data_IF_719592615818
#
_entry.id   IF_719592615818
#
_cell.length_a   1.000
_cell.length_b   1.000
_cell.length_c   1.000
_cell.angle_alpha   90.00
_cell.angle_beta   90.00
_cell.angle_gamma   90.00
#
_symmetry.space_group_name_H-M   'P 1'
#
loop_
_entity.id
_entity.type
_entity.pdbx_description
1 polymer ?
#
# COMPACT_ATOMS: atom_id res chain seq x y z
N UNK A 1 -12.92 -4.12 3.61
CA UNK A 1 -11.89 -3.68 3.59
C UNK A 1 -10.98 -3.74 4.62
N UNK A 2 -10.05 -4.53 5.10
CA UNK A 2 -9.18 -3.99 6.17
C UNK A 2 -8.05 -3.13 5.88
N UNK A 3 -7.00 -2.74 6.21
CA UNK A 3 -6.22 -2.05 6.43
C UNK A 3 -4.67 -2.46 6.90
N UNK A 4 -3.67 -2.98 6.44
CA UNK A 4 -2.26 -3.18 6.91
C UNK A 4 -1.43 -1.91 6.56
N UNK A 5 -0.93 -1.20 7.90
CA UNK A 5 0.15 -0.28 7.70
C UNK A 5 1.36 -1.09 7.90
N UNK A 6 2.10 -1.06 6.94
CA UNK A 6 3.45 -1.68 7.05
C UNK A 6 4.71 -0.30 7.50
N UNK A 7 4.51 -0.45 8.62
CA UNK A 7 5.30 1.21 8.83
C UNK A 7 6.13 1.23 10.39
N UNK A 8 7.45 1.36 10.31
CA UNK A 8 8.05 1.01 11.96
C UNK A 8 7.57 1.62 12.26
N UNK A 9 7.10 1.28 13.43
CA UNK A 9 6.50 1.65 14.83
C UNK A 9 7.82 2.75 15.15
N UNK A 10 8.28 3.72 15.57
CA UNK A 10 9.33 4.68 15.84
C UNK A 10 10.02 4.07 17.25
N UNK A 11 9.91 3.44 18.04
CA UNK A 11 9.99 2.77 19.40
C UNK A 11 9.85 1.31 19.89
N UNK A 12 9.95 0.21 19.12
CA UNK A 12 9.98 -1.21 18.93
C UNK A 12 11.50 -1.62 18.59
N UNK A 13 12.79 -2.01 19.13
CA UNK A 13 13.58 -2.91 19.11
C UNK A 13 13.70 -3.63 18.06
N UNK A 14 12.90 -4.02 17.17
CA UNK A 14 12.65 -5.45 16.16
C UNK A 14 13.32 -5.00 14.88
N UNK A 15 12.97 -3.47 14.40
CA UNK A 15 13.54 -2.89 13.17
C UNK A 15 12.56 -3.51 11.96
N UNK A 16 12.84 -3.58 10.70
CA UNK A 16 11.92 -3.50 9.83
C UNK A 16 11.55 -4.85 10.08
N UNK A 17 12.20 -6.12 9.78
CA UNK A 17 11.64 -7.27 10.18
C UNK A 17 10.65 -7.65 10.64
N UNK A 18 11.01 -7.16 12.29
CA UNK A 18 9.77 -7.10 12.78
C UNK A 18 8.19 -6.55 12.55
N UNK A 19 8.62 -4.90 11.42
CA UNK A 19 7.32 -4.76 11.25
C UNK A 19 6.60 -5.65 10.25
N UNK A 20 7.42 -6.03 9.22
CA UNK A 20 6.73 -6.92 8.05
C UNK A 20 6.26 -8.54 9.01
N UNK A 21 6.95 -8.64 9.78
CA UNK A 21 6.68 -9.95 10.15
C UNK A 21 5.03 -10.16 11.48
N UNK A 22 4.87 -8.96 12.20
CA UNK A 22 3.55 -8.16 12.81
C UNK A 22 2.76 -8.11 11.73
N UNK A 23 2.63 -7.57 10.17
CA UNK A 23 1.80 -7.21 9.12
C UNK A 23 1.62 -8.64 8.99
N UNK A 24 2.42 -9.50 8.38
CA UNK A 24 1.76 -10.81 8.09
C UNK A 24 0.90 -11.51 8.84
N UNK A 25 1.34 -11.33 10.05
CA UNK A 25 0.52 -11.85 11.42
C UNK A 25 -1.13 -11.09 11.68
N UNK A 26 -0.95 -10.19 11.42
CA UNK A 26 -2.01 -9.50 11.19
C UNK A 26 -3.10 -9.55 10.09
N UNK A 27 -2.60 -10.07 8.78
CA UNK A 27 -3.15 -10.02 7.36
C UNK A 27 -3.64 -11.26 7.82
N UNK A 28 -2.91 -12.68 8.29
CA UNK A 28 -3.60 -13.67 8.43
C UNK A 28 -4.63 -13.77 9.41
N UNK A 29 -4.58 -13.21 10.58
CA UNK A 29 -5.57 -12.92 11.61
C UNK A 29 -7.00 -12.43 10.50
N UNK A 30 -7.27 -11.00 9.93
CA UNK A 30 -7.71 -10.13 9.21
C UNK A 30 -8.16 -11.54 8.45
N UNK A 31 -8.08 -11.95 7.81
CA UNK A 31 -8.30 -13.61 6.56
C UNK A 31 -9.33 -14.65 7.62
N UNK A 32 -8.71 -14.96 8.92
CA UNK A 32 -9.72 -15.74 9.57
C UNK A 32 -10.75 -15.39 10.10
N UNK A 33 -10.78 -13.65 9.99
CA UNK A 33 -12.01 -13.22 10.29
C UNK A 33 -12.46 -12.69 9.42
N UNK A 34 -12.50 -13.24 8.38
CA UNK A 34 -13.27 -13.15 6.77
C UNK A 34 -13.11 -11.68 5.99
N UNK A 35 -12.75 -11.05 6.45
CA UNK A 35 -12.41 -9.92 5.91
C UNK A 35 -12.44 -10.00 4.15
N UNK A 36 -12.99 -9.77 2.92
CA UNK A 36 -13.10 -9.80 1.74
C UNK A 36 -11.80 -9.39 1.31
N UNK A 37 -11.36 -8.05 1.33
CA UNK A 37 -9.93 -7.40 1.07
C UNK A 37 -8.93 -6.95 1.90
N UNK A 38 -8.01 -7.25 1.96
CA UNK A 38 -7.02 -6.49 2.56
C UNK A 38 -5.87 -5.52 1.89
N UNK A 39 -6.00 -4.22 2.32
CA UNK A 39 -5.39 -2.97 2.04
C UNK A 39 -3.99 -2.81 2.80
N UNK A 40 -2.38 -3.06 2.08
CA UNK A 40 -1.53 -3.03 2.44
C UNK A 40 -0.91 -1.97 2.04
N UNK A 41 -0.34 -0.77 2.99
CA UNK A 41 0.26 0.37 2.69
C UNK A 41 1.83 0.68 3.35
N UNK A 42 2.91 0.55 2.79
CA UNK A 42 4.30 1.12 3.04
C UNK A 42 4.66 1.74 3.52
N UNK A 43 3.79 3.27 2.96
CA UNK A 43 4.44 4.44 2.71
C UNK A 43 2.92 5.29 4.03
N UNK A 44 3.07 6.31 4.67
CA UNK A 44 1.99 6.82 5.67
C UNK A 44 1.80 7.96 4.89
N UNK A 45 0.28 8.38 4.42
CA UNK A 45 -0.25 9.23 4.28
C UNK A 45 -0.72 10.21 4.82
N UNK A 46 -0.58 10.16 6.40
CA UNK A 46 -1.20 10.57 7.49
C UNK A 46 -0.19 12.53 6.94
N UNK A 47 -1.21 13.62 7.39
CA UNK A 47 -0.61 14.75 7.84
C UNK A 47 0.71 15.03 7.93
N UNK A 48 1.80 15.59 7.40
CA UNK A 48 3.37 16.04 7.83
C UNK A 48 4.05 14.87 7.70
N UNK A 49 3.03 13.05 7.10
CA UNK A 49 4.62 12.51 7.34
C UNK A 49 5.24 12.58 6.29
N UNK A 50 7.04 12.34 6.20
CA UNK A 50 7.83 11.99 5.26
C UNK A 50 7.76 11.14 4.15
N UNK A 51 7.93 11.08 3.24
CA UNK A 51 8.33 10.77 2.17
C UNK A 51 9.25 9.15 2.55
N UNK A 52 8.87 8.10 2.07
CA UNK A 52 9.73 7.23 1.58
C UNK A 52 10.30 6.90 0.08
N UNK A 53 11.40 6.32 0.19
CA UNK A 53 11.85 5.88 -1.43
C UNK A 53 10.76 4.85 -1.62
N UNK A 54 11.10 4.80 -2.99
CA UNK A 54 10.15 3.12 -3.90
C UNK A 54 10.48 2.00 -3.25
N UNK A 55 12.27 1.86 -3.14
CA UNK A 55 12.70 0.69 -2.67
C UNK A 55 12.25 0.13 -1.20
N UNK A 56 12.40 1.36 -0.81
CA UNK A 56 11.92 1.22 0.72
C UNK A 56 10.23 1.20 1.13
N UNK A 57 9.39 1.41 0.56
CA UNK A 57 8.05 1.12 0.02
C UNK A 57 7.96 -0.47 -0.17
N UNK A 58 8.89 -0.80 -1.36
CA UNK A 58 8.44 -2.30 -2.08
C UNK A 58 9.51 -3.62 -0.50
N UNK A 59 10.13 -3.17 0.27
CA UNK A 59 11.17 -3.76 0.68
C UNK A 59 9.75 -3.80 1.50
N UNK A 60 8.78 -3.06 2.12
CA UNK A 60 7.85 -3.40 3.39
C UNK A 60 6.80 -4.07 2.82
N UNK A 61 6.31 -4.04 1.81
CA UNK A 61 4.85 -4.05 0.91
C UNK A 61 5.29 -5.74 0.46
N UNK A 62 6.11 -5.83 -0.22
CA UNK A 62 6.18 -6.91 -1.37
C UNK A 62 6.63 -8.11 -0.36
N UNK A 63 7.26 -8.12 0.64
CA UNK A 63 6.76 -9.56 1.76
C UNK A 63 5.77 -9.94 2.31
N UNK A 64 4.96 -8.89 2.87
CA UNK A 64 3.77 -9.29 3.09
C UNK A 64 2.53 -9.78 1.95
N UNK A 65 2.22 -9.06 0.98
CA UNK A 65 1.71 -9.09 -0.10
C UNK A 65 2.10 -11.20 -0.58
N UNK A 66 3.39 -11.03 -0.58
CA UNK A 66 3.69 -12.48 -0.75
C UNK A 66 3.37 -14.07 -0.14
N UNK A 67 3.67 -13.25 1.05
CA UNK A 67 2.95 -13.99 2.52
C UNK A 67 1.64 -14.63 2.16
N UNK A 68 0.33 -13.48 2.21
CA UNK A 68 -0.47 -13.92 1.89
C UNK A 68 -1.37 -14.23 0.57
N UNK A 69 -0.57 -13.80 -0.91
CA UNK A 69 -1.39 -14.21 -1.82
C UNK A 69 -1.70 -15.37 -1.99
N UNK A 70 -1.62 -15.99 -0.93
CA UNK A 70 -2.19 -18.09 -1.17
C UNK A 70 -3.10 -18.36 0.14
N UNK A 71 -3.55 -17.23 0.23
CA UNK A 71 -5.16 -17.20 1.55
C UNK A 71 -5.57 -16.37 0.51
N UNK A 72 -7.27 -17.15 0.92
CA UNK A 72 -8.62 -17.33 0.24
C UNK A 72 -9.04 -15.23 0.81
N UNK A 73 -8.25 -14.09 0.39
CA UNK A 73 -8.69 -12.69 0.18
C UNK A 73 -8.39 -11.67 -1.09
N UNK A 74 -8.94 -10.84 -0.87
CA UNK A 74 -8.48 -9.98 -1.98
C UNK A 74 -7.43 -8.58 -1.38
N UNK A 75 -6.40 -8.88 -2.25
CA UNK A 75 -5.11 -8.19 -1.84
C UNK A 75 -4.99 -6.84 -2.79
N UNK A 76 -4.99 -5.76 -2.02
CA UNK A 76 -5.20 -4.43 -2.31
C UNK A 76 -3.79 -3.69 -1.93
N UNK A 77 -2.79 -2.99 -3.22
CA UNK A 77 -2.07 -2.30 -2.91
C UNK A 77 -2.22 -0.65 -2.39
N UNK A 78 -1.53 0.05 -1.21
CA UNK A 78 -1.95 1.31 -1.47
C UNK A 78 -0.59 2.14 -1.21
N UNK A 79 -0.67 2.04 -3.02
CA UNK A 79 0.68 3.15 -2.94
C UNK A 79 0.05 4.34 -4.40
N UNK A 80 1.14 5.51 -3.98
CA UNK A 80 0.85 6.25 -5.42
C UNK A 80 2.28 6.10 -6.37
N UNK A 81 2.97 4.98 -6.45
CA UNK A 81 3.94 4.86 -7.12
C UNK A 81 3.52 3.52 -8.43
N UNK A 82 3.97 3.99 -9.47
CA UNK A 82 3.49 3.30 -10.65
C UNK A 82 4.31 1.80 -10.61
N UNK A 83 5.70 1.72 -9.93
CA UNK A 83 6.64 0.65 -10.13
C UNK A 83 6.72 -0.06 -8.75
N UNK A 84 6.33 0.51 -7.77
CA UNK A 84 5.49 -0.20 -6.63
C UNK A 84 4.59 -0.81 -6.73
N UNK A 85 3.22 -0.49 -7.56
CA UNK A 85 1.82 -0.88 -7.88
C UNK A 85 2.08 -2.23 -8.81
N UNK A 86 2.99 -1.88 -9.89
CA UNK A 86 3.54 -3.00 -10.97
C UNK A 86 4.32 -4.65 -9.95
N UNK A 87 5.21 -3.92 -9.35
CA UNK A 87 6.12 -5.19 -8.57
C UNK A 87 4.95 -5.65 -7.50
N UNK A 88 4.02 -5.07 -6.96
CA UNK A 88 3.40 -5.70 -5.92
C UNK A 88 1.99 -6.79 -7.05
N UNK A 89 1.29 -6.37 -7.97
CA UNK A 89 0.68 -6.82 -8.97
C UNK A 89 1.54 -8.54 -9.19
N UNK A 90 2.68 -8.81 -9.36
CA UNK A 90 3.46 -9.51 -9.74
C UNK A 90 3.74 -10.33 -8.88
N UNK A 91 3.25 -10.01 -7.32
CA UNK A 91 3.62 -10.82 -6.20
C UNK A 91 1.91 -11.13 -5.20
N UNK A 92 0.61 -10.77 -5.84
CA UNK A 92 -0.71 -11.13 -5.88
C UNK A 92 -1.21 -10.01 -5.45
N UNK A 93 -0.99 -8.50 -5.71
CA UNK A 93 -1.95 -7.82 -5.26
C UNK A 93 -2.92 -8.21 -6.79
N UNK A 94 -4.55 -7.46 -6.42
CA UNK A 94 -5.27 -8.00 -7.55
C UNK A 94 -6.03 -6.65 -7.34
N UNK A 95 -6.03 -5.07 -6.71
CA UNK A 95 -6.57 -3.91 -7.25
C UNK A 95 -5.33 -3.36 -6.37
N UNK A 96 -5.04 -1.60 -7.19
CA UNK A 96 -4.25 -0.61 -6.85
C UNK A 96 -5.44 0.26 -6.28
N UNK A 97 -4.51 0.51 -4.99
CA UNK A 97 -5.70 1.76 -4.54
C UNK A 97 -4.76 2.87 -4.61
N UNK A 98 -4.88 3.83 -4.55
CA UNK A 98 -4.27 5.19 -5.16
C UNK A 98 -4.96 6.16 -4.57
N UNK A 99 -4.25 6.85 -3.42
CA UNK A 99 -4.93 8.40 -2.72
C UNK A 99 -4.62 9.03 -3.77
N UNK A 100 -4.14 9.23 -4.44
CA UNK A 100 -3.50 10.71 -5.71
C UNK A 100 -4.52 10.42 -7.04
N UNK A 101 -4.77 9.25 -7.36
CA UNK A 101 -5.63 9.21 -8.56
C UNK A 101 -4.73 9.29 -9.60
N UNK A 102 -3.56 8.69 -9.62
CA UNK A 102 -2.96 8.90 -10.77
C UNK A 102 -1.79 10.63 -10.90
N UNK A 103 -2.42 11.52 -9.70
CA UNK A 103 -1.59 12.25 -10.08
C UNK A 103 -0.44 12.56 -9.52
N UNK A 104 -0.01 11.84 -8.32
CA UNK A 104 1.69 11.55 -8.29
C UNK A 104 2.54 10.92 -8.91
N UNK A 105 1.97 10.09 -9.88
CA UNK A 105 2.85 9.54 -11.12
C UNK A 105 1.68 9.14 -11.92
N UNK A 106 2.72 9.72 -13.43
CA UNK A 106 2.10 9.90 -14.21
C UNK A 106 1.89 8.27 -15.15
N UNK A 107 2.96 7.41 -15.10
CA UNK A 107 3.14 6.14 -15.42
C UNK A 107 1.56 5.33 -15.01
N UNK A 108 1.13 5.91 -13.68
CA UNK A 108 0.12 4.55 -13.20
C UNK A 108 -0.73 4.62 -13.92
N UNK A 109 -1.36 5.92 -14.86
CA UNK A 109 -3.00 5.53 -15.48
C UNK A 109 -2.19 4.15 -16.85
N UNK A 110 -1.07 4.67 -17.22
CA UNK A 110 -1.02 3.26 -18.18
C UNK A 110 -0.55 1.85 -17.95
N UNK A 111 0.04 1.95 -16.33
CA UNK A 111 0.11 0.50 -16.19
C UNK A 111 -1.54 -0.11 -15.44
N UNK A 112 -2.31 0.84 -15.40
CA UNK A 112 -3.93 0.56 -14.96
C UNK A 112 -4.08 -0.60 -16.64
N UNK A 113 -4.07 0.88 -17.20
CA UNK A 113 -4.62 0.18 -18.89
C UNK A 113 -3.82 -1.38 -19.31
N UNK A 114 -2.80 -1.03 -18.87
CA UNK A 114 -2.17 -2.73 -19.34
C UNK A 114 -2.61 -3.60 -18.50
N UNK A 115 -2.57 -3.71 -16.61
CA UNK A 115 -2.88 -5.03 -15.99
C UNK A 115 -4.12 -4.99 -16.02
N UNK A 116 -4.82 -3.86 -16.34
CA UNK A 116 -6.44 -4.06 -15.95
C UNK A 116 -6.92 -5.15 -14.85
N UNK A 117 -6.59 -4.74 -13.34
CA UNK A 117 -6.66 -4.37 -12.32
C UNK A 117 -7.56 -3.49 -12.06
N UNK A 118 -8.63 -4.06 -11.02
CA UNK A 118 -9.26 -2.50 -10.22
C UNK A 118 -8.46 -1.81 -9.90
N UNK A 119 -9.07 -0.09 -9.78
CA UNK A 119 -8.14 1.07 -9.65
C UNK A 119 -8.48 1.66 -8.76
N UNK A 120 -8.56 2.02 -7.78
CA UNK A 120 -9.42 3.24 -6.78
C UNK A 120 -9.11 4.22 -6.89
N UNK A 121 -10.05 5.19 -7.30
CA UNK A 121 -9.36 7.03 -7.52
C UNK A 121 -9.80 7.43 -6.18
N UNK A 122 -8.95 8.13 -5.79
CA UNK A 122 -9.17 9.00 -4.57
C UNK A 122 -9.29 10.65 -4.86
N UNK A 123 -10.07 11.29 -4.52
CA UNK A 123 -9.79 12.67 -4.44
C UNK A 123 -9.00 13.54 -3.99
N UNK A 124 -7.65 13.86 -4.41
CA UNK A 124 -6.40 13.81 -3.73
C UNK A 124 -5.89 15.33 -4.23
N UNK A 125 -5.23 16.36 -3.27
CA UNK A 125 -4.75 17.75 -3.90
C UNK A 125 -3.50 17.57 -3.04
N UNK A 126 -2.64 17.24 -3.24
CA UNK A 126 -1.26 17.50 -3.03
C UNK A 126 -0.52 16.58 -1.78
N UNK A 127 0.35 15.85 -1.90
CA UNK A 127 1.31 15.11 -0.48
C UNK A 127 0.84 15.49 0.51
N UNK A 128 0.98 14.81 1.39
CA UNK A 128 0.78 14.90 2.90
C UNK A 128 1.37 16.04 3.94
N UNK A 129 2.62 16.56 3.08
CA UNK A 129 3.16 17.79 3.87
C UNK A 129 2.66 18.77 3.17
N UNK A 130 1.57 18.91 2.58
CA UNK A 130 1.67 20.49 1.81
C UNK A 130 -0.42 20.37 1.62
N UNK A 131 -0.72 19.36 1.72
CA UNK A 131 -2.58 18.73 1.29
C UNK A 131 -3.14 20.03 2.11
N UNK A 132 -3.05 19.80 3.40
CA UNK A 132 -4.00 21.24 4.25
C UNK A 132 -3.88 22.57 3.72
N UNK A 133 -2.92 23.19 3.17
CA UNK A 133 -2.75 24.37 2.61
C UNK A 133 -3.07 24.34 1.25
N UNK A 134 -3.94 23.43 0.60
CA UNK A 134 -4.65 23.22 -0.80
C UNK A 134 -6.23 22.83 -0.07
N UNK A 135 -6.39 22.70 0.90
CA UNK A 135 -8.06 22.72 1.30
C UNK A 135 -8.76 24.23 1.21
N UNK A 136 -9.93 24.04 0.29
CA UNK A 136 -10.76 24.96 0.41
C UNK A 136 -11.99 24.93 1.28
#
# INVERSE_FOLDING_TARGET
>A
MGIINVTPDSFSDGGENAATESAVMRGIQMVREGVDIIDIGGESTRPGAPRISAEEEKARVLPVLRALSDYDTVLSIDTMRAEVAEEAIAVGASIVNDVSGGLADSDMSRLIADVRVPYVVMHWRGFSDSMQKLAV
#
